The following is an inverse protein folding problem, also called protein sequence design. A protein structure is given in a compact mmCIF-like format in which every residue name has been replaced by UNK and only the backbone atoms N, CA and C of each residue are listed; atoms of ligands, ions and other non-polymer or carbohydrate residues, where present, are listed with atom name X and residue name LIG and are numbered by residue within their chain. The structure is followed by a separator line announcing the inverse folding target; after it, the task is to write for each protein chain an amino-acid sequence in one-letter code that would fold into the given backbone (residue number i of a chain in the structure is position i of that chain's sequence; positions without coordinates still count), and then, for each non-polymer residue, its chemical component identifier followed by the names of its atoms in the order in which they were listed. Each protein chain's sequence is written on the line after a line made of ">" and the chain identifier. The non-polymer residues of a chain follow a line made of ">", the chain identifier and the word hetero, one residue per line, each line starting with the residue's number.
data_IF_605527790796
#
_entry.id   IF_605527790796
#
_cell.length_a   1.000
_cell.length_b   1.000
_cell.length_c   1.000
_cell.angle_alpha   90.00
_cell.angle_beta   90.00
_cell.angle_gamma   90.00
#
_symmetry.space_group_name_H-M   'P 1'
#
loop_
_entity.id
_entity.type
_entity.pdbx_description
1 polymer ?
#
# COMPACT_ATOMS: atom_id res chain seq x y z
N UNK A 1 5.98 -18.66 26.53
CA UNK A 1 4.70 -18.63 25.23
C UNK A 1 3.67 -17.69 25.98
N UNK A 2 3.27 -17.04 27.25
CA UNK A 2 2.55 -16.25 27.62
C UNK A 2 2.68 -15.04 27.40
N UNK A 3 3.83 -14.33 26.29
CA UNK A 3 3.78 -12.96 26.10
C UNK A 3 3.30 -12.69 24.87
N UNK A 4 2.71 -13.10 23.97
CA UNK A 4 2.63 -13.10 22.48
C UNK A 4 0.16 -12.77 22.73
N UNK A 5 -0.05 -13.30 23.52
CA UNK A 5 -1.70 -12.56 23.49
C UNK A 5 -1.77 -11.40 23.94
N UNK A 6 -0.85 -10.86 25.40
CA UNK A 6 -1.16 -9.38 25.48
C UNK A 6 -1.13 -8.73 23.97
N UNK A 7 -0.40 -8.48 23.21
CA UNK A 7 -0.14 -7.63 22.10
C UNK A 7 -1.58 -7.33 21.09
N UNK A 8 -1.79 -8.90 21.11
CA UNK A 8 -3.06 -9.08 20.32
C UNK A 8 -4.36 -8.36 20.31
N UNK A 9 -4.48 -8.60 22.00
CA UNK A 9 -5.76 -8.01 22.00
C UNK A 9 -5.44 -6.31 22.80
N UNK A 10 -4.38 -5.77 22.88
CA UNK A 10 -4.58 -3.95 22.57
C UNK A 10 -4.69 -3.70 21.30
N UNK A 11 -4.02 -4.58 20.25
CA UNK A 11 -4.57 -4.21 18.91
C UNK A 11 -5.66 -4.23 18.69
N UNK A 12 -6.33 -5.10 19.10
CA UNK A 12 -7.73 -5.39 18.93
C UNK A 12 -8.90 -3.82 19.29
N UNK A 13 -8.36 -3.05 20.33
CA UNK A 13 -9.11 -2.30 21.54
C UNK A 13 -8.58 -1.01 20.69
N UNK A 14 -7.48 -1.16 20.42
CA UNK A 14 -7.30 0.35 19.56
C UNK A 14 -7.87 0.10 17.83
N UNK A 15 -8.34 -0.71 17.59
CA UNK A 15 -9.14 -0.85 16.48
C UNK A 15 -10.18 -0.80 16.70
N UNK A 16 -10.76 -0.81 17.70
CA UNK A 16 -12.36 -0.21 17.80
C UNK A 16 -12.35 1.06 18.02
N UNK A 17 -11.56 1.41 19.43
CA UNK A 17 -11.49 2.92 19.77
C UNK A 17 -11.47 3.86 18.62
N UNK A 18 -10.67 3.75 17.32
CA UNK A 18 -10.36 4.41 16.33
C UNK A 18 -11.73 4.12 14.83
N UNK A 19 -12.25 3.17 15.62
CA UNK A 19 -13.98 2.97 14.40
C UNK A 19 -14.70 4.37 14.71
N UNK A 20 -15.37 4.58 16.01
CA UNK A 20 -16.13 4.99 16.57
C UNK A 20 -15.88 6.72 16.95
N UNK A 21 -14.42 6.62 16.11
CA UNK A 21 -13.80 8.20 16.25
C UNK A 21 -14.68 9.04 15.08
N UNK A 22 -14.70 8.50 13.59
CA UNK A 22 -15.25 8.20 12.66
C UNK A 22 -16.89 8.71 12.95
N UNK A 23 -17.48 8.65 13.66
CA UNK A 23 -19.24 9.01 14.06
C UNK A 23 -18.76 9.45 15.13
N UNK A 24 -18.06 10.86 15.59
CA UNK A 24 -18.13 12.68 15.88
C UNK A 24 -19.21 13.16 14.76
N UNK A 25 -20.51 12.27 14.32
CA UNK A 25 -21.54 13.48 14.22
C UNK A 25 -21.93 14.66 14.93
N UNK A 26 -21.05 15.62 14.05
CA UNK A 26 -21.91 16.72 14.50
C UNK A 26 -22.95 16.43 15.04
N UNK A 27 -23.33 17.12 15.82
CA UNK A 27 -25.12 16.88 16.75
C UNK A 27 -25.99 17.29 15.49
N UNK A 28 -26.82 16.40 15.50
CA UNK A 28 -27.53 15.97 14.72
C UNK A 28 -28.77 17.54 14.23
N UNK A 29 -28.75 17.99 12.64
CA UNK A 29 -29.05 19.61 12.57
C UNK A 29 -30.76 19.43 12.41
N UNK A 30 -31.42 18.50 12.76
CA UNK A 30 -32.71 18.11 13.67
C UNK A 30 -33.15 19.32 14.68
N UNK A 31 -34.23 20.13 14.18
CA UNK A 31 -34.53 21.07 15.17
C UNK A 31 -34.24 22.67 15.31
N UNK A 32 -33.63 23.32 14.75
CA UNK A 32 -34.02 24.39 14.42
C UNK A 32 -35.67 24.07 13.75
N UNK A 33 -36.57 23.89 14.33
CA UNK A 33 -38.02 24.26 13.66
C UNK A 33 -37.79 25.57 12.87
N UNK A 34 -38.30 25.29 11.84
CA UNK A 34 -38.49 26.76 10.69
C UNK A 34 -39.86 27.15 11.42
N UNK A 35 -39.61 28.19 12.30
CA UNK A 35 -40.02 28.60 13.45
C UNK A 35 -41.32 29.55 12.25
N UNK A 36 -42.47 28.48 11.81
CA UNK A 36 -42.87 29.92 11.31
C UNK A 36 -43.78 30.98 12.24
N UNK A 37 -43.08 31.69 12.05
CA UNK A 37 -44.04 32.81 12.98
C UNK A 37 -44.57 33.83 11.74
N UNK A 38 -45.54 33.49 11.87
CA UNK A 38 -47.12 34.13 12.06
C UNK A 38 -47.52 34.64 12.61
N UNK A 39 -46.74 35.67 13.43
CA UNK A 39 -47.38 36.83 13.86
C UNK A 39 -48.62 37.86 13.40
N UNK A 40 -49.61 37.78 13.79
CA UNK A 40 -51.01 37.91 13.47
C UNK A 40 -50.37 39.28 13.07
N UNK A 41 -50.57 39.60 11.62
CA UNK A 41 -50.46 41.10 11.31
C UNK A 41 -51.50 42.22 11.99
N UNK A 42 -50.64 42.97 12.89
CA UNK A 42 -50.96 44.39 13.29
C UNK A 42 -50.16 45.30 14.50
N UNK A 43 -49.02 44.80 14.93
CA UNK A 43 -48.29 45.49 16.01
C UNK A 43 -46.90 45.77 15.25
N UNK A 44 -46.87 46.24 13.83
CA UNK A 44 -45.83 46.38 13.12
C UNK A 44 -44.97 47.20 13.42
N UNK A 45 -45.18 48.08 14.55
CA UNK A 45 -43.83 48.93 15.87
C UNK A 45 -42.63 48.72 16.10
N UNK A 46 -42.26 48.01 15.37
CA UNK A 46 -40.54 47.41 15.87
C UNK A 46 -39.77 48.35 16.81
N UNK A 47 -39.26 47.93 17.57
CA UNK A 47 -38.67 48.66 18.44
C UNK A 47 -37.30 49.32 17.83
N UNK A 48 -36.67 50.29 16.94
CA UNK A 48 -35.74 50.57 16.27
C UNK A 48 -34.79 50.77 17.14
N UNK A 49 -34.90 51.14 18.35
CA UNK A 49 -33.59 50.98 19.01
C UNK A 49 -33.17 50.00 19.30
N UNK A 50 -33.52 48.66 19.77
CA UNK A 50 -33.20 47.32 20.00
C UNK A 50 -32.71 46.76 18.83
N UNK A 51 -33.34 47.69 17.58
CA UNK A 51 -33.27 46.51 15.76
C UNK A 51 -31.66 47.06 15.98
N UNK A 52 -31.20 48.43 15.82
CA UNK A 52 -29.72 48.85 16.00
C UNK A 52 -28.98 48.67 17.17
N UNK A 53 -29.12 48.09 18.40
CA UNK A 53 -28.22 47.50 18.95
C UNK A 53 -27.90 46.50 18.15
N UNK A 54 -28.53 45.06 17.82
CA UNK A 54 -28.51 44.09 16.94
C UNK A 54 -27.52 44.31 15.51
N UNK A 55 -28.09 45.12 15.03
CA UNK A 55 -27.42 45.61 13.78
C UNK A 55 -25.65 46.09 14.32
N UNK A 56 -25.78 46.75 15.26
CA UNK A 56 -24.28 47.33 15.70
C UNK A 56 -23.29 45.58 16.18
N UNK A 57 -24.14 44.93 17.25
CA UNK A 57 -23.49 43.80 17.52
C UNK A 57 -23.33 42.88 16.29
N UNK A 58 -24.01 42.49 15.42
CA UNK A 58 -23.95 41.58 14.37
C UNK A 58 -23.11 42.26 13.34
N UNK A 59 -22.54 43.56 13.13
CA UNK A 59 -21.46 44.58 12.56
C UNK A 59 -20.16 44.27 13.21
N UNK A 60 -19.95 44.30 15.02
CA UNK A 60 -18.92 43.67 15.42
C UNK A 60 -18.45 42.90 15.28
N UNK A 61 -19.27 41.47 15.57
CA UNK A 61 -19.22 40.09 15.10
C UNK A 61 -18.42 39.63 13.71
N UNK A 62 -19.35 40.04 12.63
CA UNK A 62 -18.95 39.89 11.52
C UNK A 62 -17.42 40.62 10.87
N UNK A 63 -17.15 42.02 11.48
CA UNK A 63 -16.56 42.35 10.77
C UNK A 63 -14.65 42.49 11.84
N UNK A 64 -15.40 42.18 13.19
CA UNK A 64 -13.78 41.61 13.98
C UNK A 64 -13.86 40.11 14.24
N UNK A 65 -14.96 39.22 14.45
CA UNK A 65 -14.68 38.05 15.10
C UNK A 65 -14.50 37.17 13.94
N UNK A 66 -15.28 37.33 13.15
CA UNK A 66 -15.88 36.38 11.91
C UNK A 66 -14.70 36.63 10.68
N UNK A 67 -14.49 37.85 10.56
CA UNK A 67 -12.79 37.89 9.51
C UNK A 67 -11.93 37.97 9.66
N UNK A 68 -11.54 37.48 10.94
CA UNK A 68 -10.50 37.32 11.76
C UNK A 68 -10.45 35.36 11.65
N UNK A 69 -11.52 34.75 11.70
CA UNK A 69 -11.74 33.45 12.21
C UNK A 69 -11.40 32.68 10.33
N UNK A 70 -11.19 33.51 9.60
CA UNK A 70 -11.94 33.37 7.75
C UNK A 70 -10.48 33.61 7.51
N UNK A 71 -9.71 34.70 7.59
CA UNK A 71 -7.93 34.36 7.73
C UNK A 71 -7.68 33.55 8.37
N UNK A 72 -7.47 33.25 9.55
CA UNK A 72 -7.09 32.16 10.11
C UNK A 72 -7.44 31.05 9.56
N UNK A 73 -8.59 30.58 9.10
CA UNK A 73 -8.97 29.59 8.16
C UNK A 73 -8.01 29.49 7.01
N UNK A 74 -7.86 30.70 6.25
CA UNK A 74 -6.98 30.97 4.92
C UNK A 74 -5.56 30.57 5.82
N UNK A 75 -4.84 30.91 6.59
CA UNK A 75 -3.37 30.66 6.76
C UNK A 75 -2.98 29.04 7.15
N UNK A 76 -4.84 28.40 8.00
CA UNK A 76 -4.03 27.17 8.59
C UNK A 76 -4.44 26.16 6.59
N UNK A 77 -5.00 26.59 6.12
CA UNK A 77 -5.54 25.69 4.39
C UNK A 77 -3.94 26.03 3.75
N UNK A 78 -3.29 27.01 3.99
CA UNK A 78 -1.97 27.85 3.82
C UNK A 78 -0.73 26.90 4.07
N UNK A 79 -1.13 26.77 5.35
CA UNK A 79 -0.29 25.67 6.25
C UNK A 79 -0.19 24.58 5.88
N UNK A 80 -1.07 24.00 5.85
CA UNK A 80 -1.86 22.08 5.19
C UNK A 80 -1.23 22.14 3.84
N UNK A 81 -1.07 22.74 2.86
CA UNK A 81 -0.67 22.80 1.50
C UNK A 81 0.87 22.37 1.68
N UNK A 82 1.27 23.70 2.07
CA UNK A 82 2.92 23.94 2.93
C UNK A 82 3.59 22.23 3.10
N UNK A 83 3.19 21.78 4.23
CA UNK A 83 3.17 20.34 5.12
C UNK A 83 3.25 19.48 3.81
N UNK A 84 1.76 19.50 2.99
CA UNK A 84 1.37 18.28 2.05
C UNK A 84 2.34 18.40 0.87
N UNK A 85 3.18 19.33 0.61
CA UNK A 85 3.85 19.21 -0.87
C UNK A 85 5.66 19.00 -0.18
N UNK A 86 6.02 19.30 1.29
CA UNK A 86 7.27 18.84 2.03
C UNK A 86 7.23 17.69 2.51
N UNK A 87 5.88 16.98 3.08
CA UNK A 87 5.81 15.57 3.33
C UNK A 87 6.19 14.61 1.58
N UNK A 88 5.12 15.06 0.66
CA UNK A 88 4.94 14.39 -0.27
C UNK A 88 6.34 14.43 -1.27
N UNK A 89 7.52 15.50 -1.06
CA UNK A 89 8.58 15.34 -1.45
C UNK A 89 9.22 14.79 -0.42
N UNK A 90 9.41 14.52 0.44
CA UNK A 90 10.06 13.62 1.50
C UNK A 90 9.84 12.01 1.31
N UNK A 91 8.73 11.82 0.59
CA UNK A 91 7.91 10.74 0.80
C UNK A 91 8.71 9.95 -0.77
N UNK A 92 7.94 11.06 -1.55
CA UNK A 92 8.94 10.40 -3.09
C UNK A 92 10.41 10.18 -2.98
N UNK A 93 10.92 10.99 -2.15
CA UNK A 93 13.04 10.87 -2.01
C UNK A 93 12.97 9.71 -1.37
N UNK A 94 11.53 9.56 -0.20
CA UNK A 94 11.89 8.01 0.57
C UNK A 94 12.09 6.75 -0.11
N UNK A 95 10.91 6.86 -0.86
CA UNK A 95 10.32 5.72 -2.33
C UNK A 95 11.48 5.39 -3.34
N UNK A 96 12.27 6.52 -3.73
CA UNK A 96 13.29 5.85 -4.46
C UNK A 96 14.30 5.62 -3.94
N UNK A 97 14.35 5.56 -2.65
CA UNK A 97 15.74 5.02 -2.23
C UNK A 97 15.23 2.79 -1.87
N UNK A 98 13.98 2.65 -2.01
CA UNK A 98 13.42 1.17 -2.36
C UNK A 98 13.77 0.94 -3.76
N UNK A 99 14.93 -0.08 -3.84
CA UNK A 99 15.23 -0.57 -5.34
C UNK A 99 13.65 -1.52 -6.04
N UNK A 100 12.71 -1.22 -5.45
CA UNK A 100 11.14 -1.46 -6.33
C UNK A 100 10.03 -1.11 -5.59
N UNK A 101 9.56 -0.28 -6.80
CA UNK A 101 8.66 0.39 -6.48
C UNK A 101 7.38 -0.65 -6.17
N UNK A 102 6.32 -0.16 -5.40
CA UNK A 102 5.51 -0.82 -4.25
C UNK A 102 4.27 -1.33 -5.12
N UNK A 103 3.58 -0.86 -6.28
CA UNK A 103 2.90 -1.39 -7.09
C UNK A 103 3.66 -2.72 -8.09
N UNK A 104 4.62 -2.33 -7.83
CA UNK A 104 5.03 -3.76 -8.74
C UNK A 104 6.22 -5.08 -7.42
N UNK A 105 5.96 -4.55 -6.35
CA UNK A 105 6.74 -5.42 -5.64
C UNK A 105 5.45 -6.43 -4.94
N UNK A 106 4.30 -5.82 -4.43
CA UNK A 106 3.42 -6.74 -4.31
C UNK A 106 3.21 -8.14 -5.30
N UNK A 107 2.51 -8.04 -6.39
CA UNK A 107 2.64 -8.90 -7.54
C UNK A 107 3.72 -9.88 -7.42
N UNK A 108 5.03 -9.60 -7.35
CA UNK A 108 6.09 -10.41 -7.46
C UNK A 108 6.29 -10.99 -5.77
N UNK A 109 6.17 -10.23 -4.96
CA UNK A 109 5.84 -11.02 -3.77
C UNK A 109 5.43 -12.27 -3.37
N UNK A 110 3.66 -11.64 -4.33
CA UNK A 110 2.54 -12.55 -4.24
C UNK A 110 3.08 -14.10 -5.10
N UNK A 111 3.89 -13.85 -6.23
CA UNK A 111 4.00 -14.82 -7.04
C UNK A 111 5.63 -15.85 -6.05
N UNK A 112 6.48 -15.09 -5.44
CA UNK A 112 7.58 -15.71 -5.03
C UNK A 112 6.71 -16.34 -3.86
N UNK A 113 5.92 -16.11 -3.09
CA UNK A 113 5.37 -17.11 -1.78
C UNK A 113 4.35 -18.11 -2.62
N UNK A 114 3.88 -18.28 -3.95
CA UNK A 114 3.56 -19.11 -4.86
C UNK A 114 4.77 -20.47 -5.12
N UNK A 115 5.88 -19.89 -5.48
CA UNK A 115 6.76 -20.28 -5.93
C UNK A 115 7.66 -21.10 -4.55
N UNK A 116 7.68 -20.60 -3.55
CA UNK A 116 8.35 -21.19 -2.48
C UNK A 116 7.14 -22.07 -1.66
N UNK A 117 5.81 -22.10 -1.86
CA UNK A 117 5.15 -22.74 -1.94
C UNK A 117 5.00 -24.28 -2.37
N UNK A 118 4.91 -23.93 -3.34
CA UNK A 118 5.88 -25.62 -4.76
C UNK A 118 6.99 -26.23 -4.16
N UNK A 119 7.89 -25.44 -4.09
CA UNK A 119 9.25 -26.01 -3.44
C UNK A 119 8.82 -26.84 -2.58
N UNK A 120 8.27 -26.21 -1.18
CA UNK A 120 7.64 -26.57 -0.17
C UNK A 120 7.21 -28.24 -0.38
N UNK A 121 6.52 -28.54 -1.52
CA UNK A 121 6.14 -29.91 -1.52
C UNK A 121 6.90 -30.73 -2.31
N UNK A 122 7.78 -30.74 -2.99
CA UNK A 122 8.61 -31.16 -3.64
C UNK A 122 10.03 -31.02 -3.00
N UNK A 123 10.26 -30.81 -1.90
CA UNK A 123 11.47 -30.77 -0.97
C UNK A 123 11.61 -30.53 0.14
N UNK A 124 10.66 -31.84 0.83
CA UNK A 124 10.66 -31.89 2.40
C UNK A 124 11.62 -31.76 3.10
N UNK A 125 12.31 -32.27 2.99
CA UNK A 125 13.91 -31.47 3.50
C UNK A 125 14.24 -30.66 4.16
N UNK A 126 14.00 -29.24 3.04
CA UNK A 126 14.09 -28.26 3.20
C UNK A 126 12.96 -27.35 4.00
N UNK A 127 11.42 -27.73 4.15
CA UNK A 127 10.64 -27.45 4.71
C UNK A 127 11.03 -26.43 5.91
N UNK A 128 11.84 -26.53 6.48
CA UNK A 128 11.90 -25.22 7.77
C UNK A 128 12.67 -23.97 7.57
N UNK A 129 13.28 -24.49 6.07
CA UNK A 129 14.27 -23.15 5.93
C UNK A 129 13.07 -22.12 4.89
N UNK A 130 12.22 -23.20 4.00
CA UNK A 130 11.36 -22.60 3.09
C UNK A 130 10.08 -21.92 4.05
N UNK A 131 9.77 -22.25 5.00
CA UNK A 131 9.15 -21.88 5.42
C UNK A 131 9.11 -20.34 6.71
N UNK A 132 10.59 -20.97 7.07
CA UNK A 132 10.68 -19.28 7.52
C UNK A 132 10.62 -17.91 6.54
N UNK A 133 11.54 -18.72 5.04
CA UNK A 133 11.15 -17.19 4.33
C UNK A 133 10.25 -16.83 4.03
N UNK A 134 9.34 -18.10 3.63
CA UNK A 134 7.79 -17.47 3.95
C UNK A 134 7.26 -16.49 4.54
N UNK A 135 7.35 -16.98 5.65
CA UNK A 135 7.00 -15.43 6.80
C UNK A 135 8.07 -14.48 6.94
N UNK A 136 9.23 -14.81 6.18
CA UNK A 136 9.54 -12.91 6.31
C UNK A 136 9.03 -12.36 4.74
N UNK A 137 9.18 -13.06 3.59
CA UNK A 137 8.63 -12.60 2.79
C UNK A 137 6.93 -12.03 2.63
N UNK A 138 6.36 -12.99 3.58
CA UNK A 138 4.61 -12.84 4.08
C UNK A 138 4.61 -11.40 4.67
N UNK A 139 5.70 -11.28 5.85
CA UNK A 139 5.92 -10.12 6.76
C UNK A 139 6.60 -8.48 5.69
N UNK A 140 7.25 -8.92 4.83
CA UNK A 140 7.79 -7.97 3.58
C UNK A 140 5.52 -7.24 2.88
N UNK A 141 5.57 -8.15 2.37
CA UNK A 141 4.17 -8.32 1.82
C UNK A 141 2.71 -7.46 2.84
N UNK A 142 3.42 -7.41 3.71
CA UNK A 142 1.91 -7.26 4.98
C UNK A 142 2.38 -5.44 5.50
N UNK A 143 3.92 -5.12 4.96
CA UNK A 143 4.66 -4.00 4.83
C UNK A 143 4.17 -2.93 3.56
N UNK A 144 4.38 -3.41 2.65
CA UNK A 144 3.91 -2.63 1.63
C UNK A 144 1.92 -2.65 1.56
N UNK A 145 1.28 -3.24 1.65
CA UNK A 145 -0.03 -3.29 1.73
C UNK A 145 -0.28 -2.33 3.26
N UNK A 146 0.25 -2.63 4.00
CA UNK A 146 0.25 -1.22 5.34
C UNK A 146 0.93 0.45 4.57
N UNK A 147 1.43 0.06 3.99
CA UNK A 147 2.45 1.54 3.26
C UNK A 147 0.92 1.89 2.30
N UNK A 148 0.74 1.10 1.57
CA UNK A 148 -0.49 1.42 0.46
C UNK A 148 -1.87 2.39 1.24
N UNK A 149 -1.85 1.49 2.46
CA UNK A 149 -3.40 1.76 3.38
C UNK A 149 -3.08 2.77 3.87
N UNK A 150 -2.05 3.49 4.81
CA UNK A 150 -1.39 4.35 5.13
C UNK A 150 -1.69 5.95 3.90
N UNK A 151 -0.71 5.65 3.22
CA UNK A 151 -0.35 6.50 1.77
C UNK A 151 -1.88 7.39 1.64
N UNK A 152 -2.93 6.13 1.20
CA UNK A 152 -4.10 6.36 0.58
C UNK A 152 -4.81 6.82 2.24
N UNK A 153 -4.81 6.95 3.20
CA UNK A 153 -5.67 7.70 4.18
C UNK A 153 -5.29 8.87 4.44
N UNK A 154 -3.45 9.53 4.49
CA UNK A 154 -3.25 10.25 3.92
C UNK A 154 -3.71 11.54 2.93
N UNK A 155 -3.51 10.61 1.58
CA UNK A 155 -3.95 11.20 0.19
C UNK A 155 -5.88 11.64 0.55
N UNK A 156 -6.28 10.80 1.14
CA UNK A 156 -7.87 11.19 1.62
C UNK A 156 -8.17 12.38 2.69
N UNK A 157 -7.21 12.33 3.73
CA UNK A 157 -7.04 13.36 3.88
C UNK A 157 -6.72 14.36 3.87
N UNK A 158 -6.02 14.75 3.52
CA UNK A 158 -5.32 15.85 2.81
C UNK A 158 -6.50 16.17 1.41
N UNK A 159 -7.10 15.64 0.45
CA UNK A 159 -7.22 15.92 -0.21
C UNK A 159 -8.76 15.81 -0.77
N UNK A 160 -9.33 14.96 0.53
CA UNK A 160 -11.58 15.36 0.76
C UNK A 160 -11.37 15.82 2.03
N UNK A 161 -10.68 15.56 3.09
CA UNK A 161 -11.46 15.76 4.48
C UNK A 161 -10.99 17.52 4.75
N UNK A 162 -9.64 17.79 4.31
CA UNK A 162 -9.33 19.17 4.62
C UNK A 162 -10.31 19.85 4.06
N UNK A 163 -10.02 19.72 2.71
CA UNK A 163 -10.84 20.55 1.60
C UNK A 163 -12.39 20.90 2.04
N UNK A 164 -13.36 19.52 2.47
CA UNK A 164 -14.58 19.82 2.42
C UNK A 164 -14.43 20.48 4.21
N UNK A 165 -13.77 20.79 5.06
CA UNK A 165 -14.27 21.03 6.57
C UNK A 165 -13.37 23.11 5.70
N UNK A 166 -12.32 23.05 4.85
CA UNK A 166 -12.33 24.70 4.40
C UNK A 166 -13.34 25.51 4.04
N UNK A 167 -13.97 24.35 2.80
CA UNK A 167 -15.24 24.58 2.34
C UNK A 167 -17.17 24.66 3.52
N UNK A 168 -17.02 23.91 4.48
CA UNK A 168 -17.50 24.53 5.35
C UNK A 168 -17.81 25.88 6.04
N UNK A 169 -16.30 26.26 6.52
CA UNK A 169 -15.50 27.46 6.79
C UNK A 169 -15.97 28.53 6.40
N UNK A 170 -15.88 28.59 4.86
CA UNK A 170 -16.22 29.89 4.06
C UNK A 170 -17.94 29.49 4.04
N UNK A 171 -18.76 28.49 3.68
CA UNK A 171 -20.03 28.69 4.00
C UNK A 171 -20.45 28.97 5.18
N UNK A 172 -20.06 29.17 6.47
CA UNK A 172 -20.10 29.67 7.45
C UNK A 172 -20.02 31.06 7.33
N UNK A 173 -19.10 31.51 6.82
CA UNK A 173 -18.87 32.96 6.38
C UNK A 173 -20.03 33.57 5.47
N UNK A 174 -20.61 33.24 4.70
CA UNK A 174 -21.17 33.31 3.31
C UNK A 174 -22.83 33.52 4.14
N UNK A 175 -22.91 32.17 4.79
CA UNK A 175 -24.44 32.44 5.65
C UNK A 175 -24.16 33.59 6.84
N UNK A 176 -23.09 33.93 7.74
CA UNK A 176 -23.04 34.90 8.57
C UNK A 176 -23.11 36.35 7.41
N UNK A 177 -22.50 36.44 6.51
CA UNK A 177 -22.97 38.19 5.67
C UNK A 177 -24.24 37.84 5.40
N UNK A 178 -24.95 36.96 4.80
CA UNK A 178 -26.16 37.06 4.78
C UNK A 178 -27.18 37.62 5.52
N UNK A 179 -27.13 36.79 6.42
CA UNK A 179 -28.06 36.89 7.99
C UNK A 179 -27.40 38.43 8.95
N UNK A 180 -26.63 39.00 8.21
CA UNK A 180 -26.27 40.26 9.16
C UNK A 180 -26.54 41.12 7.84
N UNK A 181 -26.92 40.87 6.80
CA UNK A 181 -27.78 42.21 5.38
C UNK A 181 -28.93 41.42 5.69
N UNK A 182 -29.96 40.95 5.72
CA UNK A 182 -30.80 40.92 6.68
C UNK A 182 -31.51 41.54 7.77
N UNK A 183 -30.62 41.88 8.48
CA UNK A 183 -30.81 42.88 9.80
C UNK A 183 -30.79 43.70 9.49
N UNK A 184 -30.27 44.85 8.33
CA UNK A 184 -30.20 45.88 7.84
C UNK A 184 -31.32 46.16 7.33
N UNK A 185 -32.35 44.99 6.76
CA UNK A 185 -33.60 45.31 5.38
C UNK A 185 -34.83 44.89 6.32
N UNK A 186 -34.74 44.28 7.75
CA UNK A 186 -35.92 44.04 8.33
C UNK A 186 -36.47 45.58 9.55
N UNK A 187 -37.38 45.85 9.29
CA UNK A 187 -37.86 46.69 10.46
C UNK A 187 -38.46 46.04 11.94
N UNK A 188 -38.60 44.73 12.14
CA UNK A 188 -38.89 43.46 13.02
C UNK A 188 -37.47 43.63 13.78
N UNK A 189 -37.82 43.99 15.20
CA UNK A 189 -36.51 44.06 16.24
C UNK A 189 -36.21 42.24 16.52
N UNK A 190 -37.59 41.39 16.83
CA UNK A 190 -37.76 39.85 17.16
C UNK A 190 -36.69 39.41 16.07
N UNK A 191 -37.07 39.27 14.92
CA UNK A 191 -36.61 39.23 13.76
C UNK A 191 -35.22 39.54 13.11
N UNK A 192 -34.69 40.48 13.77
CA UNK A 192 -33.26 41.19 13.47
C UNK A 192 -32.08 40.46 14.64
N UNK A 193 -32.83 40.49 16.18
CA UNK A 193 -32.15 39.06 16.92
C UNK A 193 -32.14 38.24 16.15
N UNK A 194 -33.23 37.31 15.56
CA UNK A 194 -33.22 36.08 15.22
C UNK A 194 -32.13 36.18 14.10
N UNK A 195 -31.91 36.86 13.24
CA UNK A 195 -30.96 36.71 12.18
C UNK A 195 -29.40 37.13 12.60
N UNK A 196 -29.45 37.99 14.30
CA UNK A 196 -28.19 37.97 14.63
C UNK A 196 -27.44 36.74 15.55
N UNK A 197 -28.71 36.00 16.01
CA UNK A 197 -28.32 34.70 16.81
C UNK A 197 -27.57 33.57 15.86
N UNK A 198 -28.07 33.48 14.54
CA UNK A 198 -27.56 32.76 13.48
C UNK A 198 -26.26 33.56 12.69
N UNK A 199 -25.55 34.65 13.00
CA UNK A 199 -24.33 35.19 13.24
C UNK A 199 -23.35 34.80 13.90
N UNK A 200 -24.11 34.70 15.16
CA UNK A 200 -23.32 34.48 16.50
C UNK A 200 -22.94 32.72 16.36
N UNK A 201 -23.94 31.98 16.06
CA UNK A 201 -24.28 30.77 15.89
C UNK A 201 -22.94 30.46 14.24
N UNK A 202 -22.86 30.79 13.37
CA UNK A 202 -21.93 30.83 12.45
C UNK A 202 -20.42 31.16 12.62
N UNK A 203 -20.13 31.96 13.90
CA UNK A 203 -19.18 31.99 14.29
C UNK A 203 -18.50 31.08 15.27
N UNK A 204 -19.14 30.12 15.96
CA UNK A 204 -19.23 29.09 16.70
C UNK A 204 -18.76 27.97 15.89
N UNK A 205 -19.65 27.62 15.08
CA UNK A 205 -19.72 26.51 14.27
C UNK A 205 -17.90 26.71 13.10
N UNK A 206 -17.36 28.26 12.93
CA UNK A 206 -16.13 28.10 12.42
C UNK A 206 -15.19 28.25 13.40
N UNK A 207 -15.29 28.63 14.78
CA UNK A 207 -14.46 28.21 15.70
C UNK A 207 -14.22 26.61 15.69
N UNK A 208 -15.39 26.24 15.97
CA UNK A 208 -15.12 24.59 15.57
C UNK A 208 -14.68 24.03 14.46
N UNK A 209 -14.36 24.14 13.23
CA UNK A 209 -14.30 23.64 12.01
C UNK A 209 -12.34 23.94 12.41
N UNK A 210 -12.11 25.65 12.95
CA UNK A 210 -10.73 25.77 13.12
C UNK A 210 -10.02 24.84 13.86
N UNK A 211 -11.04 24.71 15.19
CA UNK A 211 -10.48 23.67 16.14
C UNK A 211 -9.84 21.92 15.43
N UNK A 212 -10.94 21.77 14.69
CA UNK A 212 -10.58 20.21 14.20
C UNK A 212 -9.62 20.39 13.13
N UNK A 213 -9.69 21.06 12.47
CA UNK A 213 -8.17 21.53 11.76
C UNK A 213 -6.99 21.83 12.19
N UNK A 214 -6.63 22.58 13.20
CA UNK A 214 -5.62 22.67 14.35
C UNK A 214 -5.53 21.54 15.27
N UNK A 215 -6.90 20.95 15.15
CA UNK A 215 -6.25 19.65 16.58
C UNK A 215 -6.04 17.86 16.08
N UNK A 216 -7.12 17.84 15.88
CA UNK A 216 -7.33 15.94 15.41
C UNK A 216 -6.98 16.03 14.18
N UNK A 217 -7.85 16.84 13.08
CA UNK A 217 -6.51 16.28 11.61
C UNK A 217 -5.21 16.51 11.37
N UNK A 218 -4.70 17.74 12.61
CA UNK A 218 -3.44 18.08 12.36
C UNK A 218 -2.57 16.71 12.77
N UNK A 219 -3.01 16.28 14.16
CA UNK A 219 -2.12 15.42 14.60
C UNK A 219 -2.84 13.79 13.96
N UNK A 220 -3.81 14.06 12.73
CA UNK A 220 -3.96 12.57 12.43
C UNK A 220 -2.81 12.44 11.38
N UNK A 221 -2.85 13.71 11.10
CA UNK A 221 -2.03 13.63 9.60
C UNK A 221 -0.33 13.62 9.77
N UNK A 222 0.02 14.14 10.75
CA UNK A 222 1.39 13.57 11.60
C UNK A 222 1.77 12.58 11.98
N UNK A 223 0.49 11.73 12.28
CA UNK A 223 1.13 10.71 12.99
C UNK A 223 0.96 9.65 11.78
N UNK A 224 -0.02 9.64 10.95
CA UNK A 224 0.38 9.00 9.75
C UNK A 224 1.24 9.24 8.83
N UNK A 225 1.71 10.33 8.51
CA UNK A 225 2.99 10.54 7.95
C UNK A 225 4.39 9.96 8.33
N UNK A 226 4.28 10.82 9.56
CA UNK A 226 5.52 9.58 10.51
C UNK A 226 5.64 8.08 9.83
N UNK A 227 4.56 7.53 10.35
CA UNK A 227 4.29 5.70 10.29
C UNK A 227 5.01 5.40 8.60
N UNK A 228 4.29 6.23 8.02
CA UNK A 228 4.48 6.11 6.37
C UNK A 228 6.43 6.41 6.28
N UNK A 229 6.66 7.30 6.71
CA UNK A 229 8.08 7.50 7.05
C UNK A 229 8.70 6.83 7.49
N UNK A 230 8.39 6.11 8.75
CA UNK A 230 8.96 4.75 9.39
C UNK A 230 8.98 3.33 9.10
N UNK A 231 7.58 3.16 7.89
CA UNK A 231 7.67 1.91 7.14
C UNK A 231 8.50 1.48 5.94
N UNK A 232 8.69 2.63 5.30
CA UNK A 232 9.73 2.63 4.09
C UNK A 232 11.27 1.95 4.29
N UNK A 233 11.97 2.36 5.25
CA UNK A 233 13.24 2.01 6.00
C UNK A 233 13.11 0.47 6.61
N UNK A 234 11.87 0.08 6.80
CA UNK A 234 11.43 -1.34 7.55
C UNK A 234 11.28 -1.86 6.18
N UNK A 235 10.84 -1.48 5.19
CA UNK A 235 10.58 -2.60 4.02
C UNK A 235 12.02 -2.64 3.19
N UNK A 236 12.99 -1.79 2.86
CA UNK A 236 13.99 -1.68 2.51
C UNK A 236 15.17 -2.80 3.22
N UNK A 237 14.83 -2.51 4.69
CA UNK A 237 15.78 -3.63 5.74
C UNK A 237 15.48 -4.92 5.19
N UNK A 238 14.07 -5.31 5.48
CA UNK A 238 13.51 -6.45 4.87
C UNK A 238 13.56 -7.28 4.19
N UNK A 239 13.54 -6.35 2.74
CA UNK A 239 14.21 -6.32 1.49
C UNK A 239 15.89 -7.07 0.98
N UNK A 240 16.63 -6.08 1.61
CA UNK A 240 17.82 -6.06 1.57
C UNK A 240 17.86 -7.26 2.42
N UNK A 241 17.38 -7.73 3.30
CA UNK A 241 17.95 -9.64 4.59
C UNK A 241 17.21 -10.33 3.51
N UNK A 242 16.51 -10.46 3.05
CA UNK A 242 15.32 -11.41 1.81
C UNK A 242 16.76 -11.10 0.34
N UNK A 243 17.65 -10.25 -0.49
CA UNK A 243 18.40 -10.66 -0.90
C UNK A 243 19.52 -11.15 -0.84
N UNK A 244 20.13 -10.79 0.48
CA UNK A 244 21.52 -11.55 0.85
C UNK A 244 21.19 -13.04 1.02
N UNK A 245 19.83 -13.72 1.66
CA UNK A 245 18.85 -15.01 1.70
C UNK A 245 19.00 -15.99 0.20
N UNK A 246 18.96 -15.12 -1.16
CA UNK A 246 18.62 -15.15 -2.52
C UNK A 246 17.56 -15.02 -3.14
N UNK A 247 16.27 -14.37 -2.36
CA UNK A 247 15.22 -13.85 -2.67
C UNK A 247 15.21 -13.01 -3.06
N UNK A 248 15.11 -12.68 -4.33
CA UNK A 248 14.92 -11.03 -5.30
C UNK A 248 13.61 -10.84 -5.51
N UNK A 249 12.93 -9.90 -4.07
CA UNK A 249 12.00 -8.90 -4.98
C UNK A 249 12.14 -8.07 -5.70
N UNK A 250 12.86 -7.44 -5.93
CA UNK A 250 12.83 -6.91 -7.69
C UNK A 250 12.19 -7.54 -8.84
N UNK A 251 11.98 -6.83 -9.53
CA UNK A 251 11.82 -7.76 -11.28
C UNK A 251 12.93 -7.10 -11.71
N UNK A 252 14.41 -8.69 -11.52
CA UNK A 252 15.56 -8.43 -12.05
C UNK A 252 15.30 -8.40 -13.61
N UNK A 253 16.40 -7.22 -14.36
CA UNK A 253 16.04 -7.46 -15.96
C UNK A 253 16.96 -8.61 -16.53
N UNK A 254 16.22 -8.95 -17.90
CA UNK A 254 16.94 -10.00 -18.41
C UNK A 254 18.59 -10.49 -18.80
N UNK A 255 19.53 -8.66 -18.52
CA UNK A 255 20.58 -9.10 -18.67
C UNK A 255 20.99 -9.11 -17.13
N UNK A 256 20.42 -8.63 -16.05
CA UNK A 256 21.41 -8.65 -14.45
C UNK A 256 20.72 -10.43 -14.67
N UNK A 257 19.60 -10.99 -14.76
CA UNK A 257 19.59 -12.18 -14.75
C UNK A 257 20.78 -13.26 -15.15
N UNK A 258 21.23 -12.78 -16.42
CA UNK A 258 21.80 -13.69 -17.79
C UNK A 258 23.36 -13.50 -16.73
N UNK A 259 23.52 -11.85 -16.14
CA UNK A 259 24.80 -11.90 -15.84
C UNK A 259 24.89 -12.28 -14.62
N UNK A 260 24.14 -12.62 -13.14
CA UNK A 260 23.87 -13.69 -12.23
C UNK A 260 23.80 -15.00 -12.51
N UNK A 261 23.21 -15.89 -13.53
CA UNK A 261 23.42 -16.75 -14.16
C UNK A 261 24.68 -17.49 -14.06
N UNK A 262 25.45 -16.36 -15.27
CA UNK A 262 27.09 -16.52 -15.10
C UNK A 262 27.66 -15.99 -13.69
N UNK A 263 27.44 -15.32 -12.64
CA UNK A 263 27.90 -15.17 -11.91
C UNK A 263 28.32 -16.40 -11.00
N UNK A 264 26.91 -17.25 -10.35
CA UNK A 264 26.48 -18.70 -9.76
C UNK A 264 26.84 -19.35 -10.60
N UNK A 265 27.41 -19.95 -12.28
CA UNK A 265 28.16 -21.09 -12.40
C UNK A 265 29.71 -21.00 -12.33
N UNK A 266 30.23 -19.63 -12.15
CA UNK A 266 31.87 -19.16 -12.00
C UNK A 266 31.73 -19.95 -10.13
N UNK A 267 30.62 -19.40 -9.80
CA UNK A 267 31.24 -19.83 -8.07
C UNK A 267 30.63 -21.37 -7.89
N UNK A 268 29.84 -21.86 -8.64
CA UNK A 268 29.75 -23.49 -8.59
C UNK A 268 30.66 -24.37 -9.58
N UNK A 269 31.30 -23.96 -10.38
CA UNK A 269 32.48 -24.56 -11.98
C UNK A 269 34.01 -23.89 -10.20
N UNK A 270 33.65 -23.16 -9.80
CA UNK A 270 35.29 -22.79 -8.47
C UNK A 270 34.80 -23.91 -7.27
N UNK A 271 33.75 -23.56 -6.66
CA UNK A 271 33.53 -24.50 -5.91
C UNK A 271 33.89 -26.37 -6.66
N UNK A 272 33.38 -26.65 -7.54
CA UNK A 272 33.18 -27.83 -8.09
C UNK A 272 35.13 -27.98 -8.04
N UNK A 273 35.52 -27.44 -8.57
CA UNK A 273 37.45 -27.59 -8.87
C UNK A 273 38.11 -27.15 -7.45
N UNK A 274 37.40 -26.89 -6.92
CA UNK A 274 38.11 -26.90 -5.04
C UNK A 274 37.90 -28.05 -4.68
N UNK A 275 36.79 -28.86 -4.73
CA UNK A 275 36.43 -30.12 -4.28
C UNK A 275 37.23 -30.88 -5.48
N UNK A 276 37.23 -31.19 -6.52
CA UNK A 276 37.48 -31.92 -7.52
C UNK A 276 39.41 -31.54 -6.92
N UNK A 277 40.53 -30.47 -6.43
CA UNK A 277 41.22 -30.39 -6.31
C UNK A 277 41.66 -31.16 -4.77
N UNK A 278 40.38 -30.82 -3.57
CA UNK A 278 40.48 -31.54 -2.70
C UNK A 278 40.64 -33.32 -2.99
N UNK A 279 39.73 -33.65 -3.78
CA UNK A 279 39.41 -35.19 -3.97
C UNK A 279 40.91 -35.67 -4.77
N UNK A 280 41.36 -34.67 -5.60
CA UNK A 280 42.91 -35.41 -6.10
C UNK A 280 44.11 -35.67 -5.39
N UNK A 281 44.01 -34.23 -3.97
CA UNK A 281 44.95 -33.74 -3.32
C UNK A 281 45.13 -35.11 -2.16
N UNK A 282 43.43 -35.59 -1.73
CA UNK A 282 43.10 -36.73 -1.06
C UNK A 282 43.63 -38.09 -1.92
N UNK A 283 43.52 -38.30 -3.17
CA UNK A 283 44.07 -39.09 -3.67
C UNK A 283 45.55 -39.27 -3.95
N UNK A 284 46.42 -38.03 -3.93
CA UNK A 284 47.55 -37.84 -3.96
C UNK A 284 48.42 -38.36 -2.51
N UNK A 285 47.64 -38.12 -1.62
CA UNK A 285 47.91 -38.79 -0.05
C UNK A 285 48.00 -39.61 -0.04
N UNK A 286 46.78 -40.13 -0.52
CA UNK A 286 46.52 -42.27 -0.16
C UNK A 286 47.55 -42.90 -1.45
N UNK A 287 48.46 -43.28 -0.45
CA UNK A 287 49.59 -44.13 -0.43
C UNK A 287 48.70 -45.59 -0.94
N UNK A 288 48.61 -46.48 -1.74
CA UNK A 288 48.21 -47.21 -2.44
C UNK A 288 47.86 -48.77 -1.61
N UNK A 289 47.24 -48.79 -0.67
CA UNK A 289 47.39 -50.08 0.45
C UNK A 289 46.75 -50.85 -0.87
N UNK A 290 46.15 -51.34 -1.76
CA UNK A 290 45.35 -51.74 -2.62
C UNK A 290 46.34 -52.32 -3.59
N UNK A 291 47.82 -51.90 -3.65
CA UNK A 291 49.23 -52.42 -4.30
C UNK A 291 49.50 -53.84 -3.22
N UNK A 292 49.82 -53.32 -2.06
CA UNK A 292 49.75 -54.71 -1.17
C UNK A 292 49.25 -55.85 -1.08
N UNK A 293 47.58 -55.17 -1.06
CA UNK A 293 46.35 -56.50 -1.09
C UNK A 293 46.28 -57.28 -2.69
N UNK A 294 46.50 -56.77 -3.86
CA UNK A 294 46.22 -57.25 -4.98
C UNK A 294 47.74 -58.21 -5.30
N UNK A 295 48.78 -57.98 -4.92
CA UNK A 295 50.23 -58.81 -4.27
C UNK A 295 50.25 -60.09 -3.73
N UNK A 296 48.97 -60.34 -2.80
CA UNK A 296 48.76 -61.04 -1.88
C UNK A 296 47.87 -62.09 -2.70
N UNK A 297 47.01 -61.47 -3.13
CA UNK A 297 45.68 -62.18 -3.49
C UNK A 297 46.01 -63.22 -4.86
N UNK A 298 46.88 -62.70 -5.90
CA UNK A 298 47.66 -63.47 -6.89
C UNK A 298 47.93 -64.54 -6.75
N UNK A 299 49.14 -64.64 -5.22
CA UNK A 299 49.67 -66.20 -4.92
C UNK A 299 48.69 -67.15 -4.48
N UNK A 300 47.77 -66.47 -4.08
CA UNK A 300 46.45 -67.67 -3.56
C UNK A 300 45.61 -67.95 -4.78
N UNK A 301 45.32 -67.33 -5.12
CA UNK A 301 44.54 -67.72 -6.50
C UNK A 301 44.85 -68.46 -7.30
N UNK A 302 46.30 -68.10 -7.69
CA UNK A 302 47.20 -68.93 -9.07
C UNK A 302 47.00 -70.88 -8.22
N UNK A 303 47.50 -71.24 -7.14
CA UNK A 303 47.84 -72.18 -6.61
C UNK A 303 46.06 -72.89 -6.79
N UNK A 304 44.88 -72.38 -6.28
CA UNK A 304 43.46 -72.48 -6.21
C UNK A 304 43.02 -72.85 -7.70
N UNK A 305 43.32 -72.21 -8.75
CA UNK A 305 42.82 -72.42 -10.63
C UNK A 305 43.53 -73.22 -10.38
N UNK A 306 44.93 -73.94 -10.67
CA UNK A 306 45.43 -75.46 -11.14
C UNK A 306 44.50 -76.26 -10.73
N UNK A 307 43.98 -76.51 -9.60
CA UNK A 307 43.57 -77.41 -8.65
C UNK A 307 41.90 -77.61 -8.95
N UNK A 308 41.38 -76.40 -9.46
CA UNK A 308 39.68 -76.40 -10.30
C UNK A 308 39.97 -76.89 -11.61
N UNK A 309 41.14 -76.40 -12.29
CA UNK A 309 41.11 -76.67 -13.77
C UNK A 309 41.21 -78.23 -13.96
N UNK A 310 41.73 -78.97 -13.17
CA UNK A 310 42.05 -80.52 -13.16
C UNK A 310 40.36 -81.35 -13.67
N UNK A 311 39.60 -80.68 -12.87
CA UNK A 311 38.25 -81.35 -12.56
C UNK A 311 37.29 -80.80 -13.72
N UNK A 312 37.29 -80.00 -15.06
CA UNK A 312 36.70 -79.66 -15.39
C UNK A 312 36.86 -79.74 -17.20
N UNK A 313 37.89 -81.35 -16.95
CA UNK A 313 38.35 -81.64 -18.59
C UNK A 313 37.73 -82.92 -19.07
N UNK A 314 36.20 -83.36 -18.14
CA UNK A 314 35.56 -84.48 -18.75
C UNK A 314 33.85 -84.26 -19.09
N UNK A 315 33.49 -83.24 -20.17
CA UNK A 315 32.20 -83.73 -20.57
C UNK A 315 32.06 -82.83 -21.73
N UNK A 316 30.98 -83.52 -22.80
CA UNK A 316 31.24 -82.85 -24.32
C UNK A 316 29.79 -81.88 -24.78
N UNK A 317 29.59 -81.04 -25.95
CA UNK A 317 29.03 -80.51 -25.80
C UNK A 317 27.49 -80.48 -26.19
N UNK A 318 26.56 -79.26 -25.94
CA UNK A 318 25.08 -79.47 -26.25
C UNK A 318 24.67 -77.77 -26.98
N UNK A 319 24.29 -78.27 -27.73
CA UNK A 319 23.74 -76.81 -28.80
C UNK A 319 22.82 -76.13 -29.07
N UNK A 320 23.55 -74.70 -30.31
CA UNK A 320 22.14 -74.03 -30.54
C UNK A 320 21.10 -73.56 -30.38
N UNK A 321 20.70 -72.21 -30.23
CA UNK A 321 19.97 -71.76 -31.24
C UNK A 321 19.63 -70.32 -30.80
N UNK A 322 19.41 -69.52 -31.73
CA UNK A 322 18.45 -68.00 -31.43
C UNK A 322 17.76 -67.99 -32.39
N UNK A 323 17.44 -66.94 -32.98
CA UNK A 323 16.54 -65.79 -32.57
C UNK A 323 14.98 -65.37 -33.08
N UNK A 324 14.37 -63.83 -32.65
CA UNK A 324 13.38 -63.49 -33.39
C UNK A 324 12.83 -61.74 -32.71
N UNK A 325 12.37 -61.43 -33.58
CA UNK A 325 11.60 -60.00 -32.77
C UNK A 325 10.55 -60.05 -34.02
N UNK A 326 9.42 -58.92 -34.60
CA UNK A 326 9.21 -58.09 -33.39
C UNK A 326 7.58 -58.28 -33.68
N UNK A 327 6.47 -56.71 -33.37
CA UNK A 327 5.64 -55.81 -33.18
C UNK A 327 4.11 -55.70 -33.16
N UNK A 328 3.63 -54.98 -32.19
CA UNK A 328 2.32 -54.84 -32.73
C UNK A 328 1.55 -53.12 -32.72
N UNK A 329 0.47 -52.36 -33.34
CA UNK A 329 0.55 -51.06 -33.32
C UNK A 329 -0.70 -50.65 -32.33
N UNK A 330 -1.28 -49.47 -32.30
CA UNK A 330 -2.40 -48.82 -31.99
C UNK A 330 -3.74 -49.08 -32.21
N UNK A 331 -4.69 -48.30 -31.79
CA UNK A 331 -5.34 -47.29 -32.28
C UNK A 331 -6.54 -46.85 -31.11
N UNK A 332 -6.79 -44.66 -31.46
CA UNK A 332 -7.42 -43.88 -31.27
C UNK A 332 -9.15 -43.84 -30.54
N UNK A 333 -9.49 -43.27 -30.29
CA UNK A 333 -10.98 -42.78 -30.22
C UNK A 333 -11.55 -41.40 -29.56
N UNK A 334 -11.45 -40.23 -29.76
CA UNK A 334 -12.63 -39.39 -29.81
C UNK A 334 -14.04 -39.75 -29.13
N UNK A 335 -14.39 -38.76 -28.62
CA UNK A 335 -14.81 -36.66 -29.02
C UNK A 335 -16.01 -36.30 -28.27
N UNK A 336 -16.59 -35.44 -27.76
CA UNK A 336 -17.77 -34.26 -27.58
C UNK A 336 -17.39 -33.09 -27.84
N UNK A 337 -18.72 -32.70 -28.45
CA UNK A 337 -19.09 -31.37 -27.66
C UNK A 337 -20.27 -30.72 -27.25
N UNK A 338 -20.63 -29.44 -27.32
CA UNK A 338 -21.87 -28.83 -26.84
C UNK A 338 -21.65 -27.49 -25.58
N UNK A 339 -22.03 -26.67 -25.55
CA UNK A 339 -23.21 -25.23 -26.50
C UNK A 339 -23.33 -24.00 -26.22
N UNK A 340 -23.74 -23.33 -26.84
CA UNK A 340 -24.23 -22.05 -27.47
C UNK A 340 -24.74 -21.10 -26.17
N UNK A 341 -24.76 -19.92 -25.92
CA UNK A 341 -25.88 -19.02 -25.49
C UNK A 341 -24.90 -17.52 -25.46
N UNK A 342 -25.72 -16.52 -25.92
CA UNK A 342 -25.28 -14.59 -26.39
C UNK A 342 -26.90 -14.06 -26.55
N UNK A 343 -26.82 -12.83 -26.32
CA UNK A 343 -26.90 -11.88 -25.00
C UNK A 343 -28.29 -11.62 -25.40
N UNK A 344 -28.81 -9.71 -25.09
CA UNK A 344 -28.47 -8.88 -25.49
C UNK A 344 -28.77 -7.84 -24.10
N UNK A 345 -28.29 -6.67 -23.73
CA UNK A 345 -28.65 -5.36 -23.45
C UNK A 345 -27.68 -4.19 -23.73
N UNK A 346 -28.24 -3.22 -24.25
CA UNK A 346 -27.70 -1.66 -24.40
C UNK A 346 -26.97 -0.99 -23.25
N UNK A 347 -25.87 -0.10 -23.77
CA UNK A 347 -25.77 0.92 -23.27
C UNK A 347 -25.39 2.22 -23.85
N UNK A 348 -25.86 3.18 -24.40
CA UNK A 348 -25.99 4.83 -23.86
C UNK A 348 -24.60 4.93 -24.48
N UNK A 349 -24.57 6.47 -25.46
CA UNK A 349 -23.56 7.17 -25.34
C UNK A 349 -23.44 8.25 -24.64
N UNK A 350 -22.52 8.53 -24.50
CA UNK A 350 -22.20 10.12 -23.56
C UNK A 350 -22.07 11.07 -24.52
N UNK A 351 -22.76 12.47 -24.83
CA UNK A 351 -22.02 13.36 -25.37
C UNK A 351 -21.20 14.09 -24.96
N UNK A 352 -20.14 14.41 -25.93
CA UNK A 352 -18.67 15.31 -25.86
C UNK A 352 -19.45 16.85 -25.13
N UNK A 353 -18.65 17.33 -24.14
CA UNK A 353 -18.94 18.81 -24.05
C UNK A 353 -17.53 19.60 -24.89
N UNK A 354 -18.14 20.67 -25.17
CA UNK A 354 -17.28 21.48 -25.85
C UNK A 354 -16.53 22.18 -25.08
N UNK A 355 -15.65 22.49 -25.08
CA UNK A 355 -14.54 23.14 -24.49
C UNK A 355 -14.83 24.74 -24.35
N UNK A 356 -13.75 25.30 -22.85
CA UNK A 356 -14.42 27.06 -23.16
C UNK A 356 -13.71 27.41 -23.85
N UNK A 357 -14.14 28.78 -24.33
CA UNK A 357 -12.98 29.68 -24.98
C UNK A 357 -13.30 30.58 -23.86
N UNK A 358 -11.38 30.88 -24.10
CA UNK A 358 -10.67 31.62 -23.07
C UNK A 358 -10.42 33.13 -23.98
N UNK A 359 -11.41 34.22 -23.38
CA UNK A 359 -11.42 35.20 -23.61
C UNK A 359 -9.64 36.10 -23.90
N UNK A 360 -9.41 36.96 -24.90
CA UNK A 360 -7.97 37.36 -25.13
C UNK A 360 -7.65 38.91 -24.30
N UNK A 361 -6.16 38.08 -23.67
CA UNK A 361 -5.54 38.85 -22.75
C UNK A 361 -5.45 40.31 -23.03
N UNK A 362 -5.95 41.64 -22.18
CA UNK A 362 -6.00 42.74 -22.67
C UNK A 362 -4.32 43.34 -21.85
N UNK A 363 -3.43 44.18 -23.00
CA UNK A 363 -2.22 44.12 -22.18
C UNK A 363 -2.39 45.26 -21.25
N UNK A 364 -1.41 45.29 -19.81
CA UNK A 364 -1.60 46.19 -19.21
C UNK A 364 -1.04 47.55 -18.98
N UNK A 365 -1.42 48.43 -18.80
CA UNK A 365 -0.89 50.12 -19.23
C UNK A 365 -0.08 49.89 -17.72
N UNK A 366 1.11 50.95 -17.98
CA UNK A 366 2.38 50.82 -16.85
C UNK A 366 1.65 51.49 -15.96
N UNK A 367 2.08 51.33 -14.33
CA UNK A 367 1.92 52.23 -13.43
C UNK A 367 3.25 53.23 -13.07
N UNK A 368 3.21 54.52 -13.31
CA UNK A 368 3.93 55.46 -12.73
C UNK A 368 4.91 55.12 -11.58
N UNK A 369 6.13 54.65 -11.65
CA UNK A 369 7.02 55.19 -10.11
C UNK A 369 6.93 56.83 -9.91
N UNK A 370 6.68 57.24 -8.82
CA UNK A 370 6.99 58.56 -8.02
C UNK A 370 8.64 57.67 -7.34
N UNK A 371 9.29 58.98 -7.46
CA UNK A 371 10.39 59.23 -6.66
C UNK A 371 10.29 60.22 -5.35
#
# INVERSE_FOLDING_TARGET
>A
MNRCLILFSLWTVIGTMYGDLYSLSLPPQSQLKDGNFESSDDSSSGNWYEKLHWWREAKRLYTSDIQAAIEQLKAIAKSYEEKKKAFFTQLETSLKTLSVPAPQAVPRIKLLLQELAAKKEQEPDESETITENSKKLEAVHQAFEQLSVLSRRLEDAYNKVLISQIKMGEQYEEKALENFEKIENVFDDQKAHGYYLIVENSLENLKAVITYLTGPLYSFTEQVGMRVLQTIPRIKASVEALEKEGIYVRILSEAENAQRAAAERKTEEARAQREAAKKAEALKKATPWWRAIVGSITSFFSNLWESIMSLFRSSPPVAKKGPQIPPKNTPVSATATQKTAQPPASAVAVPVRPAPVVPPVVPGKAVPTFR
#
